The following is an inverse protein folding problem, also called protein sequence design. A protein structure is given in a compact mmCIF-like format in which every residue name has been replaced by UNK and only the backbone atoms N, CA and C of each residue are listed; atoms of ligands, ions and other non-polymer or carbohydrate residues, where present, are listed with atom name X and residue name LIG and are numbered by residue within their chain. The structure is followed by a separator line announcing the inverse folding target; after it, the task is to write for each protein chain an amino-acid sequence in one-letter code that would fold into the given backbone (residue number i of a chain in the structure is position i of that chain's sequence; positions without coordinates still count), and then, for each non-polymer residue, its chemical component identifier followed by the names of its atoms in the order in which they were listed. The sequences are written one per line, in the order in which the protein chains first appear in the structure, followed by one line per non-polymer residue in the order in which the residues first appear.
data_IF_203557107691
#
_entry.id   IF_203557107691
#
_cell.length_a   1.000
_cell.length_b   1.000
_cell.length_c   1.000
_cell.angle_alpha   90.00
_cell.angle_beta   90.00
_cell.angle_gamma   90.00
#
_symmetry.space_group_name_H-M   'P 1'
#
loop_
_entity.id
_entity.type
_entity.pdbx_description
1 polymer ?
#
# COMPACT_ATOMS: atom_id res chain seq x y z
N UNK A 1 72.23 -16.19 -36.09
CA UNK A 1 71.70 -16.90 -34.86
C UNK A 1 70.48 -17.66 -35.33
N UNK A 2 70.60 -19.21 -35.12
CA UNK A 2 69.48 -20.04 -34.85
C UNK A 2 67.82 -19.78 -35.00
N UNK A 3 67.32 -20.72 -36.42
CA UNK A 3 67.22 -22.20 -36.58
C UNK A 3 65.24 -22.09 -35.54
N UNK A 4 64.09 -22.13 -36.90
CA UNK A 4 64.04 -23.43 -37.38
C UNK A 4 62.89 -23.99 -36.61
N UNK A 5 61.67 -24.85 -37.05
CA UNK A 5 60.86 -25.68 -36.91
C UNK A 5 59.14 -25.15 -36.82
N UNK A 6 59.06 -25.62 -37.47
CA UNK A 6 57.91 -26.80 -38.27
C UNK A 6 57.32 -27.65 -37.39
N UNK A 7 56.18 -27.72 -37.63
CA UNK A 7 54.91 -28.88 -37.87
C UNK A 7 54.54 -29.59 -36.47
N UNK A 8 52.99 -29.93 -36.05
CA UNK A 8 52.29 -31.25 -36.60
C UNK A 8 51.11 -31.44 -36.05
N UNK A 9 50.21 -31.64 -37.01
CA UNK A 9 49.20 -32.44 -36.31
C UNK A 9 49.07 -34.17 -35.79
N UNK A 10 47.71 -34.29 -34.79
CA UNK A 10 47.29 -35.26 -34.72
C UNK A 10 46.30 -34.91 -33.34
N UNK A 11 45.49 -35.66 -33.08
CA UNK A 11 44.67 -36.55 -33.41
C UNK A 11 44.93 -37.26 -32.62
N UNK A 12 43.18 -37.61 -31.88
CA UNK A 12 42.13 -38.72 -31.19
C UNK A 12 41.44 -38.76 -31.20
N UNK A 13 40.37 -39.89 -30.82
CA UNK A 13 39.06 -40.19 -30.73
C UNK A 13 39.22 -41.13 -29.08
N UNK A 14 38.28 -40.61 -28.65
CA UNK A 14 37.42 -42.01 -28.01
C UNK A 14 36.30 -41.48 -27.25
N UNK A 15 35.14 -42.67 -27.35
CA UNK A 15 34.53 -43.48 -26.81
C UNK A 15 33.77 -43.09 -25.17
N UNK A 16 32.45 -43.24 -25.18
CA UNK A 16 31.53 -44.04 -24.73
C UNK A 16 31.58 -44.01 -23.31
N UNK A 17 29.97 -44.36 -22.83
CA UNK A 17 29.75 -45.30 -22.10
C UNK A 17 28.57 -44.43 -21.74
N UNK A 18 27.10 -44.07 -21.73
CA UNK A 18 26.54 -45.74 -21.51
C UNK A 18 26.08 -45.89 -19.83
N UNK A 19 25.03 -45.77 -19.48
CA UNK A 19 24.01 -46.16 -18.43
C UNK A 19 22.77 -45.55 -18.12
N UNK A 20 21.76 -46.35 -18.93
CA UNK A 20 20.33 -46.25 -18.17
C UNK A 20 20.59 -46.43 -16.63
N UNK A 21 19.19 -46.29 -16.10
CA UNK A 21 18.51 -46.78 -15.08
C UNK A 21 17.29 -45.98 -15.00
N UNK A 22 16.22 -46.55 -15.41
CA UNK A 22 14.87 -46.55 -14.78
C UNK A 22 14.89 -46.81 -13.49
N UNK A 23 13.59 -46.08 -12.75
CA UNK A 23 13.07 -46.76 -11.30
C UNK A 23 11.51 -46.00 -11.70
N UNK A 24 10.86 -46.63 -11.73
CA UNK A 24 9.03 -46.31 -11.28
C UNK A 24 9.59 -45.98 -9.87
N UNK A 25 8.77 -45.66 -9.53
CA UNK A 25 7.80 -45.52 -8.07
C UNK A 25 6.46 -44.51 -8.01
N UNK A 26 5.54 -45.02 -8.64
CA UNK A 26 4.37 -44.51 -7.93
C UNK A 26 3.77 -44.77 -6.83
N UNK A 27 3.60 -43.93 -6.19
CA UNK A 27 2.40 -44.19 -4.62
C UNK A 27 1.68 -42.63 -4.29
N UNK A 28 0.25 -43.01 -4.58
CA UNK A 28 -0.69 -42.08 -3.97
C UNK A 28 -0.59 -41.72 -2.53
N UNK A 29 -0.92 -40.23 -2.35
CA UNK A 29 -1.38 -39.80 -1.50
C UNK A 29 -2.22 -38.38 -1.49
N UNK A 30 -3.87 -38.86 -0.42
CA UNK A 30 -4.63 -38.20 -0.74
C UNK A 30 -4.95 -36.93 0.60
N UNK A 31 -4.98 -35.78 -0.09
CA UNK A 31 -5.68 -34.68 1.15
C UNK A 31 -5.05 -34.06 1.80
N UNK A 32 -4.73 -32.71 2.03
CA UNK A 32 -5.81 -31.79 2.88
C UNK A 32 -6.08 -30.68 2.14
N UNK A 33 -7.17 -29.93 2.30
CA UNK A 33 -7.92 -28.88 1.64
C UNK A 33 -7.39 -27.98 2.70
N UNK A 34 -6.79 -27.07 2.40
CA UNK A 34 -6.79 -26.29 3.13
C UNK A 34 -7.02 -24.29 2.51
N UNK A 35 -8.55 -24.26 2.31
CA UNK A 35 -8.99 -23.23 2.14
C UNK A 35 -8.03 -21.92 2.46
N UNK A 36 -7.46 -21.21 1.89
CA UNK A 36 -6.98 -19.75 1.64
C UNK A 36 -7.67 -18.87 0.91
N UNK A 37 -8.76 -18.62 1.09
CA UNK A 37 -9.58 -17.51 0.26
C UNK A 37 -8.76 -16.36 -0.33
N UNK A 38 -8.11 -16.17 -1.49
CA UNK A 38 -7.64 -15.15 -1.80
C UNK A 38 -8.47 -14.03 -2.06
N UNK A 39 -7.91 -12.76 -1.48
CA UNK A 39 -8.56 -11.85 -1.45
C UNK A 39 -8.39 -11.23 -2.51
N UNK A 40 -9.16 -11.51 -4.15
CA UNK A 40 -9.48 -10.02 -5.17
C UNK A 40 -10.30 -9.21 -4.40
N UNK A 41 -9.50 -8.05 -4.20
CA UNK A 41 -10.11 -6.59 -3.78
C UNK A 41 -9.35 -5.47 -4.36
N UNK A 42 -9.07 -5.04 -5.52
CA UNK A 42 -8.90 -4.10 -5.99
C UNK A 42 -10.02 -3.10 -6.89
N UNK A 43 -9.97 -2.18 -6.34
CA UNK A 43 -10.62 -0.75 -7.49
C UNK A 43 -11.29 -0.59 -8.97
N UNK A 44 -11.51 -1.85 -9.42
CA UNK A 44 -12.18 -1.73 -10.77
C UNK A 44 -13.65 -1.48 -11.07
N UNK A 45 -14.96 -2.22 -10.10
CA UNK A 45 -16.11 -1.74 -10.05
C UNK A 45 -16.77 -0.20 -10.03
N UNK A 46 -15.96 0.87 -9.60
CA UNK A 46 -16.54 1.90 -8.68
C UNK A 46 -16.77 3.04 -10.38
N UNK A 47 -16.07 2.87 -11.45
CA UNK A 47 -15.46 3.82 -12.46
C UNK A 47 -17.08 3.03 -13.69
N UNK A 48 -17.50 2.27 -13.81
CA UNK A 48 -18.90 2.67 -14.80
C UNK A 48 -20.23 3.17 -14.40
N UNK A 49 -20.37 3.92 -15.67
CA UNK A 49 -21.21 5.16 -15.46
C UNK A 49 -22.88 4.40 -14.75
N UNK A 50 -23.57 5.43 -14.26
CA UNK A 50 -24.51 5.43 -13.47
C UNK A 50 -25.90 5.17 -13.95
N UNK A 51 -26.93 4.35 -13.08
CA UNK A 51 -28.73 3.80 -13.41
C UNK A 51 -29.00 4.21 -11.69
N UNK A 52 -29.76 5.16 -11.49
CA UNK A 52 -30.83 4.65 -10.35
C UNK A 52 -30.64 5.74 -9.19
N UNK A 53 -31.34 6.40 -9.17
CA UNK A 53 -31.39 7.18 -7.78
C UNK A 53 -32.35 6.12 -6.41
N UNK A 54 -32.07 6.32 -5.28
CA UNK A 54 -33.03 6.05 -4.40
C UNK A 54 -32.32 7.30 -2.87
N UNK A 55 -33.33 7.63 -2.84
CA UNK A 55 -32.84 8.59 -1.27
C UNK A 55 -32.85 7.63 -0.27
N UNK A 56 -32.07 7.52 1.09
CA UNK A 56 -32.14 7.54 2.17
C UNK A 56 -31.92 7.88 2.97
N UNK A 57 -32.39 8.82 4.30
CA UNK A 57 -32.15 9.66 5.17
C UNK A 57 -31.24 8.88 6.21
N UNK A 58 -30.73 9.79 7.16
CA UNK A 58 -29.78 9.29 7.95
C UNK A 58 -29.93 8.78 9.23
N UNK A 59 -30.60 7.90 9.94
CA UNK A 59 -31.26 7.20 10.82
C UNK A 59 -29.66 7.67 11.65
N UNK A 60 -30.31 8.20 13.26
CA UNK A 60 -29.04 9.08 14.06
C UNK A 60 -29.18 7.72 15.00
N UNK A 61 -28.34 6.78 15.29
CA UNK A 61 -28.53 5.78 16.49
C UNK A 61 -28.35 6.15 17.74
N UNK A 62 -28.92 6.35 18.76
CA UNK A 62 -29.78 6.13 19.55
C UNK A 62 -28.67 5.35 20.65
N UNK A 63 -27.61 5.53 21.60
CA UNK A 63 -27.13 4.76 22.23
C UNK A 63 -28.19 4.92 23.81
N UNK A 64 -28.84 3.93 23.36
CA UNK A 64 -30.44 3.46 24.98
C UNK A 64 -29.03 4.09 26.21
N UNK A 65 -29.60 4.08 27.13
CA UNK A 65 -29.22 3.92 28.52
C UNK A 65 -30.20 3.05 29.60
N UNK A 66 -29.27 1.46 29.41
CA UNK A 66 -30.21 0.90 30.37
C UNK A 66 -30.28 0.82 31.34
N UNK A 67 -31.99 1.16 31.77
CA UNK A 67 -32.35 1.61 33.42
C UNK A 67 -31.85 -0.08 34.18
N UNK A 68 -31.32 -0.11 35.21
CA UNK A 68 -32.14 -1.42 36.24
C UNK A 68 -33.19 -0.96 36.67
N UNK A 69 -34.19 -2.32 36.18
CA UNK A 69 -35.43 -2.54 36.63
C UNK A 69 -35.82 -2.30 38.09
N UNK A 70 -37.40 -1.66 38.27
CA UNK A 70 -37.72 -1.14 39.76
C UNK A 70 -38.19 -2.04 40.03
N UNK A 71 -37.40 -2.47 41.36
CA UNK A 71 -38.21 -3.57 42.45
C UNK A 71 -39.21 -2.68 43.39
N UNK A 72 -40.39 -3.26 42.77
CA UNK A 72 -41.51 -3.51 43.24
C UNK A 72 -41.67 -3.15 44.43
N UNK A 73 -42.61 -2.26 44.91
CA UNK A 73 -43.30 -1.72 46.28
C UNK A 73 -44.08 -2.57 46.55
N UNK A 74 -43.95 -3.30 47.73
CA UNK A 74 -45.34 -4.11 48.04
C UNK A 74 -45.75 -3.71 49.56
N UNK A 75 -47.06 -3.61 49.73
CA UNK A 75 -47.86 -2.74 50.65
C UNK A 75 -47.59 -3.23 52.11
N UNK A 76 -48.19 -3.12 52.96
CA UNK A 76 -47.83 -3.98 54.55
C UNK A 76 -48.92 -4.62 54.99
N UNK A 77 -48.40 -6.09 55.62
CA UNK A 77 -49.50 -7.03 56.12
C UNK A 77 -50.35 -6.31 57.04
N UNK A 78 -51.55 -6.39 57.26
CA UNK A 78 -52.54 -6.48 58.84
C UNK A 78 -51.92 -6.91 59.88
N UNK A 79 -52.28 -6.64 61.02
CA UNK A 79 -52.58 -6.98 62.23
C UNK A 79 -53.15 -8.54 62.86
N UNK A 80 -52.52 -8.82 62.91
CA UNK A 80 -53.67 -10.47 63.76
C UNK A 80 -53.57 -9.76 65.22
N UNK A 81 -54.93 -10.11 65.89
CA UNK A 81 -55.57 -10.38 67.56
C UNK A 81 -54.51 -10.84 68.02
N UNK A 82 -54.41 -10.15 69.44
CA UNK A 82 -54.13 -10.67 70.66
C UNK A 82 -54.70 -12.17 71.04
N UNK A 83 -54.01 -13.29 71.40
CA UNK A 83 -53.96 -14.19 72.41
C UNK A 83 -53.29 -14.19 73.63
N UNK A 84 -52.99 -14.25 74.74
CA UNK A 84 -51.88 -14.42 75.48
C UNK A 84 -51.55 -15.90 75.18
N UNK A 85 -50.07 -16.36 75.43
CA UNK A 85 -49.62 -17.37 76.65
C UNK A 85 -48.36 -16.62 77.36
N UNK A 86 -48.06 -16.48 78.40
CA UNK A 86 -46.87 -16.33 79.23
C UNK A 86 -46.06 -17.68 79.38
N UNK A 87 -44.88 -17.50 78.97
CA UNK A 87 -43.61 -18.29 79.32
C UNK A 87 -42.23 -17.78 78.60
N UNK A 88 -41.22 -17.87 79.31
CA UNK A 88 -40.26 -18.43 79.25
C UNK A 88 -39.12 -17.22 78.43
N UNK A 89 -38.44 -16.76 78.94
CA UNK A 89 -36.99 -16.19 79.26
C UNK A 89 -36.07 -17.55 78.08
N UNK A 90 -35.47 -16.86 77.19
CA UNK A 90 -34.32 -16.68 76.39
C UNK A 90 -34.40 -16.95 75.13
N UNK A 91 -33.90 -15.62 74.15
CA UNK A 91 -33.54 -15.92 72.97
C UNK A 91 -33.24 -14.27 72.61
N UNK A 92 -32.10 -13.89 72.66
CA UNK A 92 -31.10 -13.71 72.15
C UNK A 92 -30.16 -12.29 72.09
N UNK A 93 -29.21 -12.10 72.72
CA UNK A 93 -28.36 -11.04 72.40
C UNK A 93 -27.75 -10.94 70.61
N UNK A 94 -27.95 -11.76 70.13
CA UNK A 94 -27.38 -12.21 68.75
C UNK A 94 -28.46 -11.18 67.45
N UNK A 95 -29.68 -10.78 67.97
CA UNK A 95 -30.46 -9.70 67.51
C UNK A 95 -29.93 -8.49 67.26
N UNK A 96 -29.68 -7.21 68.38
CA UNK A 96 -28.68 -6.13 68.37
C UNK A 96 -27.49 -6.30 67.53
N UNK A 97 -26.59 -7.67 67.43
CA UNK A 97 -25.60 -7.40 66.83
C UNK A 97 -25.63 -7.50 65.72
N UNK A 98 -26.86 -8.07 64.93
CA UNK A 98 -27.40 -8.19 63.26
C UNK A 98 -27.95 -7.06 62.81
N UNK A 99 -28.52 -6.31 63.71
CA UNK A 99 -29.26 -4.69 63.38
C UNK A 99 -28.08 -3.87 63.36
N UNK A 100 -26.63 -4.00 64.58
CA UNK A 100 -25.40 -2.89 64.69
C UNK A 100 -24.90 -3.16 63.19
N UNK A 101 -24.70 -4.77 62.71
CA UNK A 101 -23.82 -4.71 61.40
C UNK A 101 -24.84 -4.37 60.15
N UNK A 102 -25.96 -4.45 59.74
CA UNK A 102 -26.50 -4.51 58.79
C UNK A 102 -26.32 -2.38 59.24
N UNK A 103 -26.73 -2.08 59.65
CA UNK A 103 -26.34 -0.37 59.87
C UNK A 103 -25.47 -0.09 59.69
N UNK A 104 -24.38 -0.89 60.18
CA UNK A 104 -23.10 -0.12 59.18
C UNK A 104 -22.47 -0.69 57.84
N UNK A 105 -23.15 -1.54 57.85
CA UNK A 105 -23.15 -2.30 56.22
C UNK A 105 -23.84 -0.81 55.11
N UNK A 106 -24.95 -0.31 55.50
CA UNK A 106 -25.63 0.31 54.85
C UNK A 106 -24.63 2.20 54.89
N UNK A 107 -24.17 1.94 56.18
CA UNK A 107 -23.43 3.55 56.14
C UNK A 107 -22.56 3.46 54.93
N UNK A 108 -21.69 2.09 54.93
CA UNK A 108 -20.42 1.59 54.20
C UNK A 108 -20.87 1.51 52.64
N UNK A 109 -22.11 0.99 52.31
CA UNK A 109 -22.81 1.28 51.11
C UNK A 109 -23.08 2.75 50.73
N UNK A 110 -23.93 3.73 51.50
CA UNK A 110 -23.75 4.88 51.34
C UNK A 110 -22.59 5.51 50.79
N UNK A 111 -21.30 5.30 51.75
CA UNK A 111 -20.20 6.10 51.34
C UNK A 111 -19.89 5.61 50.27
N UNK A 112 -19.76 4.40 49.43
CA UNK A 112 -19.60 3.60 48.51
C UNK A 112 -20.39 4.48 47.28
N UNK A 113 -21.47 4.68 47.33
CA UNK A 113 -22.63 5.80 46.38
C UNK A 113 -22.20 6.62 45.82
N UNK A 114 -22.21 7.31 47.73
CA UNK A 114 -21.11 8.71 47.42
C UNK A 114 -19.96 8.84 46.16
N UNK A 115 -19.06 8.02 46.63
CA UNK A 115 -17.83 7.63 46.30
C UNK A 115 -17.96 7.38 44.54
N UNK A 116 -19.14 6.98 44.12
CA UNK A 116 -19.29 6.37 42.75
C UNK A 116 -19.62 7.39 41.90
N UNK A 117 -20.51 7.93 42.79
CA UNK A 117 -21.48 9.30 41.96
C UNK A 117 -20.32 10.57 42.10
N UNK A 118 -19.48 10.30 42.91
CA UNK A 118 -18.14 11.21 42.86
C UNK A 118 -17.23 11.21 41.54
N UNK A 119 -16.98 9.68 41.57
CA UNK A 119 -16.09 8.98 40.12
C UNK A 119 -16.94 9.45 38.92
N UNK A 120 -18.69 9.35 38.87
CA UNK A 120 -18.78 9.88 37.32
C UNK A 120 -19.19 10.78 37.22
N UNK A 121 -19.43 11.99 38.50
CA UNK A 121 -18.92 13.49 37.77
C UNK A 121 -17.40 13.80 37.57
N UNK A 122 -16.70 13.22 38.59
CA UNK A 122 -15.47 13.39 37.32
C UNK A 122 -15.19 13.01 36.04
N UNK A 123 -15.25 11.94 35.40
CA UNK A 123 -15.54 11.14 34.48
C UNK A 123 -16.24 11.93 33.59
N UNK A 124 -17.55 12.70 33.29
CA UNK A 124 -18.05 13.16 32.88
C UNK A 124 -17.44 14.20 32.64
N UNK A 125 -16.76 15.21 33.64
CA UNK A 125 -15.90 16.23 33.50
C UNK A 125 -14.69 15.97 32.53
N UNK A 126 -14.51 15.31 32.75
CA UNK A 126 -13.07 14.28 31.50
C UNK A 126 -13.17 14.55 30.32
N UNK A 127 -14.28 13.74 30.10
CA UNK A 127 -15.17 13.88 28.92
C UNK A 127 -15.13 15.13 28.56
N UNK A 128 -16.39 15.96 29.07
CA UNK A 128 -16.42 17.45 28.72
C UNK A 128 -15.28 18.17 28.16
N UNK A 129 -13.94 18.28 29.06
CA UNK A 129 -12.36 18.74 28.79
C UNK A 129 -11.96 17.88 27.84
N UNK A 130 -12.29 16.94 27.07
CA UNK A 130 -11.54 16.00 26.11
C UNK A 130 -12.43 16.99 24.90
N UNK A 131 -13.44 16.66 24.96
CA UNK A 131 -14.46 17.37 23.50
C UNK A 131 -14.07 18.58 23.46
N UNK A 132 -13.98 19.49 24.30
CA UNK A 132 -13.39 20.83 24.12
C UNK A 132 -12.07 21.16 23.75
N UNK A 133 -11.14 20.45 24.47
CA UNK A 133 -9.81 20.20 23.72
C UNK A 133 -9.82 19.92 21.99
N UNK A 134 -10.54 18.50 21.80
CA UNK A 134 -10.67 18.27 20.51
C UNK A 134 -11.15 19.38 19.70
N UNK A 135 -12.29 19.98 19.85
CA UNK A 135 -13.18 20.94 19.42
C UNK A 135 -11.72 22.58 19.44
N UNK A 136 -11.40 22.35 20.13
CA UNK A 136 -10.22 23.27 19.89
C UNK A 136 -9.18 23.21 18.74
N UNK A 137 -8.42 21.88 19.16
CA UNK A 137 -7.53 21.53 18.03
C UNK A 137 -8.27 21.33 16.97
N UNK A 138 -9.65 20.98 16.68
CA UNK A 138 -9.95 21.37 15.15
C UNK A 138 -10.06 22.77 14.60
N UNK A 139 -10.44 23.67 15.69
CA UNK A 139 -10.18 25.21 15.28
C UNK A 139 -8.81 25.60 14.95
N UNK A 140 -7.50 25.74 15.43
CA UNK A 140 -6.77 25.47 15.12
C UNK A 140 -6.34 24.82 13.55
N UNK A 141 -6.37 23.57 13.67
CA UNK A 141 -6.39 22.82 12.62
C UNK A 141 -6.60 23.41 11.07
N UNK A 142 -8.34 23.82 11.29
CA UNK A 142 -8.69 24.57 10.10
C UNK A 142 -8.06 26.07 9.77
N UNK A 143 -7.96 26.81 10.93
CA UNK A 143 -7.40 28.34 10.72
C UNK A 143 -5.73 27.81 9.89
N UNK A 144 -5.04 26.66 10.55
CA UNK A 144 -3.45 26.21 10.49
C UNK A 144 -3.85 25.59 8.38
N UNK A 145 -4.61 25.50 8.18
CA UNK A 145 -5.12 24.85 6.63
C UNK A 145 -5.63 26.13 5.98
N UNK A 146 -6.29 27.07 6.69
CA UNK A 146 -6.61 28.44 5.46
C UNK A 146 -5.38 29.45 5.50
N UNK A 147 -4.90 29.19 6.48
CA UNK A 147 -2.93 29.99 6.45
C UNK A 147 -1.84 29.55 4.77
N UNK A 148 -1.91 28.09 5.05
CA UNK A 148 -1.32 27.01 4.23
C UNK A 148 -1.93 27.65 2.78
N UNK A 149 -3.13 27.70 2.38
CA UNK A 149 -4.21 27.93 1.27
C UNK A 149 -3.37 29.09 0.83
N UNK A 150 -3.06 30.17 1.79
CA UNK A 150 -2.29 31.37 1.53
C UNK A 150 -0.79 32.26 1.18
N UNK A 151 -0.18 31.06 1.55
CA UNK A 151 1.17 30.78 1.37
C UNK A 151 1.51 31.12 -0.38
N UNK A 152 2.66 31.67 -0.35
CA UNK A 152 2.88 31.70 -2.22
C UNK A 152 3.79 29.87 -2.41
N UNK A 153 3.06 29.55 -2.39
CA UNK A 153 3.72 28.19 -3.40
C UNK A 153 3.12 27.93 -4.69
N UNK A 154 4.71 27.98 -5.20
CA UNK A 154 5.39 27.78 -6.78
C UNK A 154 4.93 26.09 -7.05
N UNK A 155 3.85 25.44 -8.04
CA UNK A 155 3.66 24.35 -8.85
C UNK A 155 5.26 24.40 -9.63
N UNK A 156 5.52 23.14 -9.62
CA UNK A 156 6.47 22.87 -10.08
C UNK A 156 5.68 22.82 -12.04
N UNK A 157 6.77 23.47 -12.77
CA UNK A 157 6.78 22.87 -13.98
C UNK A 157 6.89 21.74 -14.99
N UNK A 158 5.76 22.01 -15.51
CA UNK A 158 5.63 20.23 -16.49
C UNK A 158 6.52 20.05 -17.05
N UNK A 159 7.79 20.89 -17.76
CA UNK A 159 9.01 20.41 -18.01
C UNK A 159 9.99 20.26 -16.88
N UNK A 160 10.29 20.31 -15.83
CA UNK A 160 10.74 19.64 -15.01
C UNK A 160 10.36 18.18 -14.10
N UNK A 161 9.08 18.39 -14.42
CA UNK A 161 8.06 17.07 -13.99
C UNK A 161 8.93 16.45 -15.22
N UNK A 162 8.46 16.60 -16.19
CA UNK A 162 8.76 15.60 -17.18
C UNK A 162 10.32 14.92 -17.07
N UNK A 163 10.83 15.94 -16.63
CA UNK A 163 12.84 15.69 -16.99
C UNK A 163 12.83 14.85 -15.70
N UNK A 164 12.66 15.20 -14.46
CA UNK A 164 12.87 14.25 -13.00
C UNK A 164 11.98 12.73 -13.56
N UNK A 165 10.61 12.84 -14.26
CA UNK A 165 10.01 11.44 -14.43
C UNK A 165 11.17 10.21 -15.40
N UNK A 166 11.74 11.36 -16.15
CA UNK A 166 12.42 10.81 -17.35
C UNK A 166 13.70 10.20 -16.67
N UNK A 167 13.86 11.02 -15.49
CA UNK A 167 15.21 10.66 -14.55
C UNK A 167 14.98 9.27 -14.24
N UNK A 168 13.90 8.95 -13.60
CA UNK A 168 13.57 7.88 -12.63
C UNK A 168 13.37 6.41 -13.73
N UNK A 169 12.17 7.03 -14.63
CA UNK A 169 12.75 6.33 -15.88
C UNK A 169 13.81 5.39 -16.66
N UNK A 170 14.62 6.23 -16.56
CA UNK A 170 16.21 6.22 -17.19
C UNK A 170 17.03 5.57 -16.16
N UNK A 171 17.05 5.19 -14.66
CA UNK A 171 17.54 4.68 -13.95
C UNK A 171 17.15 3.46 -13.23
N UNK A 172 15.69 3.24 -13.62
CA UNK A 172 15.01 1.79 -13.64
C UNK A 172 15.24 1.05 -14.46
N UNK A 173 15.63 1.54 -15.85
CA UNK A 173 15.58 1.19 -17.49
C UNK A 173 17.24 0.78 -17.65
N UNK A 174 18.40 1.34 -16.53
CA UNK A 174 19.91 0.97 -16.36
C UNK A 174 19.45 0.13 -15.36
N UNK A 175 18.94 -0.08 -14.00
CA UNK A 175 19.06 -1.51 -13.12
C UNK A 175 18.72 -2.73 -13.89
N UNK A 176 17.45 -2.75 -14.91
CA UNK A 176 16.87 -4.02 -15.41
C UNK A 176 18.43 -4.64 -16.67
N UNK A 177 18.84 -2.90 -17.21
CA UNK A 177 20.15 -3.62 -17.94
C UNK A 177 21.19 -4.15 -17.38
N UNK A 178 21.57 -3.91 -16.49
CA UNK A 178 23.05 -3.86 -15.56
C UNK A 178 22.51 -5.45 -14.63
N UNK A 179 21.77 -5.74 -13.93
CA UNK A 179 21.39 -6.63 -13.07
C UNK A 179 19.97 -7.85 -13.54
N UNK A 180 19.32 -7.91 -15.17
CA UNK A 180 18.33 -8.44 -14.99
C UNK A 180 19.47 -9.85 -15.78
N UNK A 181 18.67 -10.92 -15.54
CA UNK A 181 19.22 -12.50 -16.06
C UNK A 181 19.58 -12.48 -17.21
N UNK A 182 20.08 -13.22 -17.66
CA UNK A 182 20.32 -14.09 -19.55
C UNK A 182 20.09 -15.31 -19.46
N UNK A 183 19.76 -15.28 -20.49
CA UNK A 183 18.41 -16.65 -20.20
C UNK A 183 19.20 -18.14 -20.01
N UNK A 184 20.52 -18.13 -20.20
CA UNK A 184 20.99 -19.26 -19.33
C UNK A 184 21.07 -19.20 -17.95
N UNK A 185 20.56 -18.08 -17.01
CA UNK A 185 20.47 -18.23 -15.56
C UNK A 185 18.81 -17.75 -15.71
N UNK A 186 18.33 -18.77 -16.78
CA UNK A 186 16.55 -19.03 -16.70
C UNK A 186 16.06 -20.23 -17.09
N UNK A 187 17.39 -20.80 -17.60
CA UNK A 187 17.18 -22.44 -17.54
C UNK A 187 16.49 -23.14 -16.67
N UNK A 188 17.02 -23.10 -15.49
CA UNK A 188 16.70 -23.61 -14.16
C UNK A 188 15.27 -23.03 -13.15
N UNK A 189 14.71 -22.26 -13.55
CA UNK A 189 13.50 -21.49 -13.52
C UNK A 189 12.83 -22.24 -12.73
N UNK A 190 12.65 -23.37 -13.66
CA UNK A 190 11.70 -24.71 -13.32
C UNK A 190 11.95 -25.91 -12.64
N UNK A 191 13.23 -25.58 -11.62
CA UNK A 191 13.54 -26.07 -10.73
C UNK A 191 13.69 -25.11 -8.98
N UNK A 192 13.42 -24.11 -9.04
CA UNK A 192 12.69 -22.99 -8.29
C UNK A 192 11.17 -23.41 -7.99
N UNK A 193 11.34 -23.38 -6.28
CA UNK A 193 10.06 -24.03 -5.20
C UNK A 193 9.06 -23.48 -6.23
N UNK A 194 8.01 -23.87 -6.63
CA UNK A 194 6.65 -23.63 -7.07
C UNK A 194 5.91 -22.54 -6.59
N UNK A 195 5.68 -22.19 -5.41
CA UNK A 195 5.28 -20.96 -4.55
C UNK A 195 6.12 -19.79 -4.97
N UNK A 196 7.41 -19.57 -5.31
CA UNK A 196 8.43 -18.61 -5.41
C UNK A 196 7.91 -18.07 -7.16
N UNK A 197 7.90 -19.39 -7.99
CA UNK A 197 7.11 -19.48 -9.33
C UNK A 197 6.04 -18.52 -9.59
N UNK A 198 4.91 -19.26 -8.67
CA UNK A 198 3.40 -18.56 -8.52
C UNK A 198 3.39 -17.31 -8.00
N UNK A 199 4.47 -16.68 -7.25
CA UNK A 199 4.70 -15.29 -7.01
C UNK A 199 4.97 -14.46 -7.78
N UNK A 200 6.17 -14.81 -9.16
CA UNK A 200 6.37 -14.16 -9.42
C UNK A 200 5.47 -14.04 -10.81
N UNK A 201 5.30 -15.32 -11.35
CA UNK A 201 3.94 -15.21 -12.33
C UNK A 201 2.65 -13.71 -11.77
N UNK A 202 1.99 -14.04 -10.69
CA UNK A 202 1.39 -13.23 -10.11
C UNK A 202 1.67 -11.75 -10.40
N UNK A 203 2.99 -11.90 -10.01
CA UNK A 203 3.42 -10.17 -10.17
C UNK A 203 3.77 -9.55 -11.51
N UNK A 204 4.31 -10.48 -12.71
CA UNK A 204 4.39 -10.26 -13.97
C UNK A 204 2.64 -9.60 -14.32
N UNK A 205 1.71 -10.35 -13.75
CA UNK A 205 0.50 -10.45 -14.35
C UNK A 205 0.48 -8.67 -14.30
N UNK A 206 0.81 -7.89 -13.93
CA UNK A 206 0.48 -6.48 -13.42
C UNK A 206 0.98 -5.54 -15.12
N UNK A 207 2.31 -6.52 -15.71
CA UNK A 207 3.18 -5.90 -16.28
C UNK A 207 3.01 -6.20 -17.68
N UNK A 208 2.72 -7.65 -17.50
CA UNK A 208 2.93 -8.71 -18.71
C UNK A 208 1.74 -9.35 -19.16
N UNK A 209 0.59 -8.95 -20.32
CA UNK A 209 -0.38 -9.94 -20.48
C UNK A 209 -0.10 -10.96 -20.96
N UNK A 210 -0.43 -12.37 -20.42
CA UNK A 210 -0.10 -13.33 -20.36
C UNK A 210 -1.79 -14.42 -20.82
N UNK A 211 -1.69 -14.96 -21.69
CA UNK A 211 -2.40 -15.86 -22.25
C UNK A 211 -3.09 -17.06 -21.31
N UNK A 212 -4.44 -17.75 -21.12
CA UNK A 212 -4.81 -18.75 -20.30
C UNK A 212 -4.01 -19.63 -20.55
N UNK A 213 -2.87 -20.53 -21.07
CA UNK A 213 -1.62 -21.04 -21.03
C UNK A 213 -0.39 -20.55 -20.15
N UNK A 214 -0.78 -19.50 -20.04
CA UNK A 214 0.58 -18.29 -19.88
C UNK A 214 1.73 -18.55 -19.00
N UNK A 215 1.96 -19.59 -18.16
CA UNK A 215 2.73 -20.10 -17.22
C UNK A 215 4.26 -20.65 -18.07
N UNK A 216 3.25 -21.18 -19.10
CA UNK A 216 4.42 -22.04 -19.77
C UNK A 216 4.95 -21.49 -20.91
N UNK A 217 4.21 -20.37 -21.14
CA UNK A 217 4.68 -19.49 -22.58
C UNK A 217 5.38 -17.98 -21.41
N UNK A 218 5.44 -18.14 -20.28
CA UNK A 218 6.27 -16.84 -19.76
C UNK A 218 7.46 -17.89 -19.45
N UNK A 219 7.70 -19.10 -19.19
CA UNK A 219 8.92 -19.65 -18.90
C UNK A 219 9.43 -19.91 -20.08
N UNK A 220 9.29 -20.04 -21.58
CA UNK A 220 10.24 -20.65 -22.75
C UNK A 220 10.27 -19.05 -22.91
N UNK A 221 9.42 -17.76 -22.94
CA UNK A 221 10.03 -16.58 -23.32
C UNK A 221 10.92 -15.93 -22.53
N UNK A 222 11.08 -16.74 -20.91
CA UNK A 222 12.62 -16.22 -20.26
C UNK A 222 13.78 -16.94 -20.47
N UNK A 223 13.22 -17.92 -21.28
CA UNK A 223 14.45 -18.85 -21.56
C UNK A 223 15.08 -18.81 -22.96
N UNK A 224 13.82 -18.35 -23.88
CA UNK A 224 14.02 -18.07 -25.66
C UNK A 224 14.69 -16.48 -25.56
N UNK A 225 14.10 -15.27 -25.31
CA UNK A 225 14.22 -14.65 -25.81
C UNK A 225 15.34 -13.32 -24.81
N UNK A 226 16.77 -12.97 -24.86
CA UNK A 226 17.76 -12.20 -24.92
C UNK A 226 17.45 -11.39 -23.92
N UNK A 227 16.70 -10.48 -24.05
CA UNK A 227 15.83 -9.32 -23.41
C UNK A 227 14.63 -9.20 -22.52
N UNK A 228 13.81 -10.53 -22.53
CA UNK A 228 12.62 -10.84 -21.64
C UNK A 228 13.18 -10.57 -20.11
N UNK A 229 13.42 -11.49 -19.41
CA UNK A 229 13.95 -11.06 -17.84
C UNK A 229 14.45 -9.51 -17.52
N UNK A 230 14.85 -9.16 -18.84
CA UNK A 230 15.29 -7.94 -18.10
C UNK A 230 14.17 -6.32 -18.75
N UNK A 231 13.57 -6.27 -19.84
CA UNK A 231 12.56 -6.17 -19.81
C UNK A 231 11.36 -6.06 -18.59
N UNK A 232 11.18 -7.80 -18.24
CA UNK A 232 10.49 -7.78 -17.07
C UNK A 232 10.99 -7.15 -15.80
N UNK A 233 12.23 -7.48 -15.53
CA UNK A 233 12.64 -6.46 -14.10
C UNK A 233 12.28 -5.16 -14.27
N UNK A 234 12.66 -4.74 -15.44
CA UNK A 234 12.67 -3.08 -15.40
C UNK A 234 11.09 -2.66 -15.35
N UNK A 235 10.15 -3.82 -16.31
CA UNK A 235 8.44 -3.85 -15.86
C UNK A 235 8.25 -3.56 -14.58
N UNK A 236 8.60 -4.75 -13.55
CA UNK A 236 8.05 -4.79 -11.99
C UNK A 236 9.17 -3.67 -11.10
N UNK A 237 10.40 -3.42 -11.29
CA UNK A 237 10.57 -2.32 -10.50
C UNK A 237 9.65 -1.01 -10.67
N UNK A 238 9.44 -0.64 -12.12
CA UNK A 238 8.75 0.47 -12.74
C UNK A 238 7.30 0.60 -11.89
N UNK A 239 6.95 -0.66 -12.16
CA UNK A 239 5.47 -1.12 -11.46
C UNK A 239 5.49 -0.66 -9.91
N UNK A 240 6.45 -1.53 -9.12
CA UNK A 240 6.50 -1.13 -7.75
C UNK A 240 7.29 0.74 -7.15
N UNK A 241 7.87 0.97 -7.84
CA UNK A 241 7.81 2.45 -7.90
C UNK A 241 6.83 3.20 -8.07
N UNK A 242 6.12 2.88 -9.49
CA UNK A 242 4.71 3.92 -9.87
C UNK A 242 3.26 3.53 -9.09
N UNK A 243 3.52 1.72 -8.61
CA UNK A 243 2.08 1.82 -7.97
C UNK A 243 2.44 2.35 -6.30
N UNK A 244 3.25 1.87 -5.76
CA UNK A 244 3.57 1.90 -4.42
C UNK A 244 3.74 3.62 -3.67
N UNK A 245 4.42 4.27 -4.79
CA UNK A 245 5.06 5.68 -4.07
C UNK A 245 4.48 6.62 -5.00
N UNK A 246 4.61 6.57 -6.44
CA UNK A 246 4.08 8.07 -7.39
C UNK A 246 2.22 8.17 -7.42
N UNK A 247 1.48 7.00 -7.43
CA UNK A 247 0.35 6.43 -7.15
C UNK A 247 -0.68 7.04 -6.15
N UNK A 248 0.12 6.68 -4.86
CA UNK A 248 -0.61 7.06 -3.49
C UNK A 248 0.30 8.48 -3.24
N UNK A 249 -0.75 9.46 -2.94
CA UNK A 249 0.02 10.64 -2.03
C UNK A 249 -0.06 10.48 -0.77
N UNK A 250 -0.74 8.94 -0.17
CA UNK A 250 -0.11 8.88 1.54
C UNK A 250 1.04 7.71 1.68
N UNK A 251 1.72 7.21 0.84
CA UNK A 251 2.68 6.04 0.32
C UNK A 251 3.18 6.53 1.97
N UNK A 252 4.11 7.65 2.54
CA UNK A 252 4.74 7.70 3.21
C UNK A 252 3.71 7.13 5.29
N UNK A 253 2.70 7.34 4.55
CA UNK A 253 1.99 6.53 6.56
C UNK A 253 2.34 5.63 6.88
N UNK A 254 2.45 4.30 5.84
CA UNK A 254 2.66 2.97 6.50
C UNK A 254 3.95 3.14 7.79
N UNK A 255 3.41 2.31 8.90
CA UNK A 255 3.55 1.98 10.10
C UNK A 255 4.89 1.60 9.71
N UNK A 256 5.92 1.87 11.07
CA UNK A 256 7.34 1.39 10.92
C UNK A 256 6.82 0.29 12.28
N UNK A 257 6.35 -0.49 12.20
CA UNK A 257 5.61 -1.58 13.80
C UNK A 257 6.99 -2.27 13.09
N UNK A 258 7.91 -2.10 14.38
CA UNK A 258 8.76 -3.27 14.76
C UNK A 258 7.70 -3.70 15.95
N UNK A 259 7.08 -4.60 15.60
CA UNK A 259 5.59 -5.42 16.49
C UNK A 259 6.18 -6.15 18.02
N UNK A 260 7.35 -5.70 18.18
CA UNK A 260 8.44 -6.43 19.36
C UNK A 260 8.22 -5.18 20.60
N UNK A 261 7.44 -4.06 20.22
CA UNK A 261 7.32 -2.47 21.10
C UNK A 261 5.97 -2.76 21.37
N UNK A 262 5.08 -3.47 21.03
CA UNK A 262 3.90 -3.09 21.30
C UNK A 262 2.55 -4.49 21.64
N UNK A 263 3.21 -5.20 23.07
CA UNK A 263 2.43 -6.70 22.42
C UNK A 263 0.92 -6.38 23.39
N UNK A 264 0.49 -5.45 23.28
CA UNK A 264 -0.81 -5.42 23.81
C UNK A 264 -1.94 -4.70 22.64
N UNK A 265 -1.53 -4.42 21.66
CA UNK A 265 -2.37 -4.44 20.70
C UNK A 265 -3.09 -5.63 19.91
N UNK A 266 -3.67 -6.36 19.87
CA UNK A 266 -4.42 -7.48 19.62
C UNK A 266 -5.16 -7.18 18.12
N UNK A 267 -4.78 -6.05 16.85
CA UNK A 267 -5.90 -5.30 16.37
C UNK A 267 -5.08 -5.11 15.00
N UNK A 268 -5.93 -5.84 14.00
CA UNK A 268 -5.14 -5.44 12.93
C UNK A 268 -4.68 -4.27 12.41
N UNK A 269 -3.25 -4.35 12.41
CA UNK A 269 -2.51 -3.10 11.73
C UNK A 269 -2.96 -2.43 10.82
N UNK A 270 -3.78 -0.66 11.00
CA UNK A 270 -4.39 -0.49 9.98
C UNK A 270 -3.69 0.24 8.73
N UNK A 271 -3.78 0.04 7.99
CA UNK A 271 -2.60 0.27 6.23
C UNK A 271 -3.58 1.59 6.15
N UNK A 272 -2.98 2.61 7.18
CA UNK A 272 -2.68 3.77 6.66
C UNK A 272 -2.96 4.89 5.60
N UNK A 273 -1.79 4.26 4.79
CA UNK A 273 -1.39 4.38 3.47
C UNK A 273 -2.93 4.40 2.40
N UNK A 274 -3.24 2.92 2.23
CA UNK A 274 -4.57 2.67 2.47
C UNK A 274 -5.98 3.43 2.44
N UNK A 275 -6.41 3.47 3.67
CA UNK A 275 -6.66 4.49 4.40
C UNK A 275 -7.33 5.32 4.01
N UNK A 276 -6.07 6.19 3.88
CA UNK A 276 -6.25 7.60 3.67
C UNK A 276 -6.16 7.97 2.08
N UNK A 277 -5.51 7.06 1.31
CA UNK A 277 -5.88 7.12 0.31
C UNK A 277 -7.49 6.60 -0.27
N UNK A 278 -8.30 5.63 0.79
CA UNK A 278 -9.64 5.35 0.09
C UNK A 278 -10.36 6.65 0.76
N UNK A 279 -10.30 7.25 1.86
CA UNK A 279 -11.20 8.63 1.76
C UNK A 279 -10.87 9.57 0.61
N UNK A 280 -9.71 9.80 -0.11
CA UNK A 280 -9.01 10.61 -0.62
C UNK A 280 -10.27 10.53 -2.31
N UNK A 281 -10.20 9.04 -2.70
CA UNK A 281 -10.77 8.64 -3.80
C UNK A 281 -12.31 8.62 -3.27
N UNK A 282 -12.99 8.33 -2.55
CA UNK A 282 -14.56 8.56 -2.15
C UNK A 282 -14.39 10.06 -1.90
N UNK A 283 -13.91 11.17 -1.32
CA UNK A 283 -14.19 12.51 -1.58
C UNK A 283 -13.98 12.97 -3.26
N UNK A 284 -12.82 12.39 -4.02
CA UNK A 284 -12.45 12.79 -5.04
C UNK A 284 -14.07 12.48 -6.28
N UNK A 285 -14.47 10.77 -6.09
CA UNK A 285 -15.86 10.86 -6.98
C UNK A 285 -16.86 11.86 -6.16
N UNK A 286 -16.88 12.60 -5.05
CA UNK A 286 -18.38 13.49 -4.62
C UNK A 286 -18.09 14.86 -5.22
N UNK A 287 -16.71 15.66 -4.94
CA UNK A 287 -16.02 16.39 -5.06
C UNK A 287 -14.94 16.92 -5.33
N UNK A 288 -14.57 16.94 -6.61
CA UNK A 288 -12.93 16.53 -7.02
C UNK A 288 -11.66 17.96 -6.15
N UNK A 289 -12.52 18.76 -6.26
CA UNK A 289 -11.92 20.18 -5.99
C UNK A 289 -11.40 20.06 -4.54
N UNK A 290 -12.20 19.83 -3.40
CA UNK A 290 -12.20 19.68 -2.02
C UNK A 290 -11.25 18.51 -1.88
N UNK A 291 -11.22 17.66 -2.31
CA UNK A 291 -10.80 16.16 -2.59
C UNK A 291 -9.07 16.45 -2.87
N UNK A 292 -8.77 17.27 -3.99
CA UNK A 292 -7.24 17.67 -3.80
C UNK A 292 -6.85 18.74 -3.23
N UNK A 293 -7.81 19.51 -2.35
CA UNK A 293 -7.54 20.85 -1.54
C UNK A 293 -7.11 19.78 -0.17
N UNK A 294 -7.76 19.35 -0.38
CA UNK A 294 -7.38 19.04 0.91
C UNK A 294 -6.14 18.31 0.97
N UNK A 295 -6.23 16.72 -0.24
CA UNK A 295 -4.78 16.18 -0.28
C UNK A 295 -3.49 17.00 -0.36
N UNK A 296 -3.39 18.12 -1.14
CA UNK A 296 -2.69 19.24 -1.26
C UNK A 296 -2.30 20.03 -0.11
N UNK A 297 -3.26 20.77 0.67
CA UNK A 297 -3.14 21.17 2.10
C UNK A 297 -2.52 20.28 3.26
N UNK A 298 -2.79 18.95 3.03
CA UNK A 298 -2.53 17.54 4.33
C UNK A 298 -0.79 17.53 3.61
N UNK A 299 -0.45 17.28 2.50
CA UNK A 299 0.80 17.06 1.98
C UNK A 299 1.83 18.59 2.53
N UNK A 300 0.94 19.59 1.90
CA UNK A 300 2.27 20.67 2.43
C UNK A 300 1.85 21.04 3.75
N UNK A 301 1.50 20.67 4.60
CA UNK A 301 1.29 20.80 5.84
C UNK A 301 2.11 20.01 6.57
N UNK A 302 2.09 18.86 6.20
CA UNK A 302 3.42 17.75 6.77
C UNK A 302 4.54 18.19 6.46
N UNK A 303 4.71 18.45 4.65
CA UNK A 303 6.01 18.56 4.01
C UNK A 303 5.75 20.11 3.44
N UNK A 304 6.12 20.83 4.39
CA UNK A 304 6.28 22.63 3.90
C UNK A 304 6.97 22.60 2.75
N UNK A 305 6.56 23.71 2.13
CA UNK A 305 7.71 24.01 1.26
C UNK A 305 9.00 24.37 1.14
N UNK A 306 10.07 24.80 0.55
CA UNK A 306 10.99 25.65 0.85
C UNK A 306 12.04 25.65 1.98
N UNK A 307 11.34 24.60 3.11
CA UNK A 307 12.14 24.40 4.45
C UNK A 307 13.37 23.16 4.35
N UNK A 308 13.28 22.22 3.22
CA UNK A 308 14.39 21.41 3.19
C UNK A 308 15.75 21.88 3.72
N UNK A 309 16.47 23.43 3.31
CA UNK A 309 17.49 24.14 3.81
C UNK A 309 18.01 24.33 5.11
N UNK A 310 16.42 24.38 5.65
CA UNK A 310 16.77 24.79 7.67
C UNK A 310 17.74 24.11 8.19
N UNK A 311 19.00 24.70 8.34
CA UNK A 311 20.20 23.94 9.36
C UNK A 311 18.98 23.55 10.90
N UNK A 312 18.20 23.66 10.92
CA UNK A 312 18.02 23.28 12.46
C UNK A 312 16.24 22.23 11.93
N UNK A 313 15.23 21.60 11.18
CA UNK A 313 14.07 21.30 11.35
C UNK A 313 13.32 20.97 12.23
N UNK A 314 12.22 21.01 12.33
CA UNK A 314 11.54 21.60 14.00
C UNK A 314 10.99 19.65 14.05
N UNK A 315 11.06 19.08 14.81
CA UNK A 315 10.67 17.35 15.00
C UNK A 315 9.53 17.14 14.28
N UNK A 316 8.90 17.90 13.79
CA UNK A 316 7.76 17.38 13.20
C UNK A 316 8.04 17.29 11.71
N UNK A 317 8.79 18.04 11.27
CA UNK A 317 10.02 18.10 9.70
C UNK A 317 10.86 16.94 9.74
N UNK A 318 11.32 16.68 10.87
CA UNK A 318 12.04 15.60 11.31
C UNK A 318 11.34 14.06 11.26
N UNK A 319 10.46 14.42 11.47
CA UNK A 319 9.61 12.91 11.99
C UNK A 319 9.08 12.56 10.47
N UNK A 320 8.48 13.74 9.64
CA UNK A 320 7.35 13.52 8.55
C UNK A 320 8.62 12.75 7.65
N UNK A 321 9.91 13.60 7.78
CA UNK A 321 11.07 13.33 6.57
C UNK A 321 11.73 11.71 6.69
N UNK A 322 11.62 11.72 8.10
CA UNK A 322 12.04 10.30 8.45
C UNK A 322 10.86 9.46 8.42
N UNK A 323 9.25 9.31 7.93
CA UNK A 323 8.55 8.33 7.66
C UNK A 323 8.87 8.43 6.12
N UNK A 324 8.97 9.27 5.46
CA UNK A 324 9.04 9.42 3.64
C UNK A 324 10.62 8.38 3.69
N UNK A 325 11.75 8.72 3.90
CA UNK A 325 12.77 7.82 3.98
C UNK A 325 12.55 6.30 4.15
N UNK A 326 11.77 5.73 5.37
CA UNK A 326 11.46 4.51 5.68
C UNK A 326 10.18 4.15 4.92
N UNK A 327 9.43 4.77 4.25
CA UNK A 327 8.92 4.52 3.03
C UNK A 327 9.18 4.10 1.56
N UNK A 328 10.57 4.52 1.45
CA UNK A 328 11.28 4.41 0.06
C UNK A 328 12.31 3.08 0.39
N UNK A 329 12.99 2.88 1.89
CA UNK A 329 13.79 2.26 2.21
C UNK A 329 12.64 0.35 2.35
N UNK A 330 11.68 0.70 2.67
CA UNK A 330 10.55 -0.49 3.17
C UNK A 330 9.71 -0.93 1.56
N UNK A 331 9.91 0.11 0.81
CA UNK A 331 9.28 -0.09 -0.96
C UNK A 331 10.62 -0.83 -1.75
N UNK A 332 11.85 -0.50 -1.56
CA UNK A 332 13.34 -0.91 -2.14
C UNK A 332 13.37 -2.25 -1.44
N UNK A 333 13.37 -2.66 -0.27
CA UNK A 333 13.16 -3.72 0.20
C UNK A 333 12.11 -4.72 0.16
N UNK A 334 11.44 -4.53 0.08
CA UNK A 334 9.81 -5.48 -0.61
C UNK A 334 10.23 -5.71 -2.00
N UNK A 335 10.87 -4.75 -2.73
CA UNK A 335 11.08 -5.01 -4.20
C UNK A 335 12.16 -6.49 -4.79
N UNK A 336 13.49 -5.76 -3.71
CA UNK A 336 14.63 -6.86 -3.32
C UNK A 336 13.99 -8.05 -3.21
N UNK A 337 13.66 -8.31 -1.96
CA UNK A 337 13.42 -9.31 -1.39
C UNK A 337 12.01 -10.09 -2.15
N UNK A 338 11.45 -9.51 -2.92
CA UNK A 338 10.28 -10.21 -3.53
C UNK A 338 10.80 -11.44 -4.67
N UNK A 339 9.20 -11.43 -5.81
CA UNK A 339 9.75 -12.05 -6.46
C UNK A 339 10.75 -12.12 -7.73
N UNK A 340 10.87 -10.23 -7.97
CA UNK A 340 11.96 -9.83 -8.79
C UNK A 340 13.20 -10.69 -8.73
N UNK A 341 13.79 -11.17 -7.44
CA UNK A 341 15.07 -11.65 -7.47
C UNK A 341 15.24 -12.81 -8.19
N UNK A 342 13.89 -13.06 -9.00
CA UNK A 342 14.29 -14.54 -9.69
C UNK A 342 14.24 -13.89 -11.31
N UNK A 343 14.13 -12.75 -11.64
CA UNK A 343 14.73 -12.12 -12.84
C UNK A 343 16.22 -11.32 -12.59
N UNK A 344 16.80 -11.56 -11.90
CA UNK A 344 18.12 -10.93 -11.49
C UNK A 344 19.39 -11.88 -11.76
N UNK A 345 19.93 -11.33 -12.50
CA UNK A 345 21.57 -12.16 -12.90
C UNK A 345 22.22 -12.42 -11.65
N UNK A 346 22.22 -14.22 -11.72
CA UNK A 346 23.09 -15.13 -11.08
C UNK A 346 24.36 -14.76 -10.74
N UNK A 347 25.05 -14.73 -9.54
CA UNK A 347 26.30 -14.93 -8.87
C UNK A 347 27.07 -13.55 -8.75
N UNK A 348 26.03 -12.69 -8.55
CA UNK A 348 26.23 -10.88 -8.08
C UNK A 348 27.46 -11.69 -7.17
N UNK A 349 28.57 -10.98 -7.19
CA UNK A 349 29.49 -10.71 -6.41
C UNK A 349 29.27 -9.38 -4.72
N UNK A 350 29.56 -9.31 -3.81
CA UNK A 350 29.70 -8.97 -2.30
C UNK A 350 28.83 -7.25 -2.95
N UNK A 351 30.19 -7.22 -3.94
CA UNK A 351 30.05 -5.47 -4.25
C UNK A 351 29.37 -4.81 -5.35
N UNK A 352 28.82 -5.44 -6.69
CA UNK A 352 27.34 -6.02 -7.28
C UNK A 352 25.94 -5.84 -6.66
N UNK A 353 26.03 -6.80 -5.25
CA UNK A 353 24.92 -7.17 -5.08
C UNK A 353 24.70 -5.64 -4.05
N UNK A 354 25.81 -4.75 -3.33
CA UNK A 354 25.34 -3.87 -2.61
C UNK A 354 25.18 -2.87 -3.81
N UNK A 355 26.34 -2.56 -4.47
CA UNK A 355 25.56 -1.47 -6.07
C UNK A 355 23.67 -1.48 -6.22
N UNK A 356 23.85 -3.05 -6.69
CA UNK A 356 22.13 -3.25 -6.87
C UNK A 356 21.00 -2.55 -5.75
N UNK A 357 21.37 -2.76 -4.13
CA UNK A 357 20.88 -2.15 -3.03
C UNK A 357 20.77 -1.11 -3.32
N UNK A 358 21.88 -0.71 -3.55
CA UNK A 358 21.90 1.07 -3.49
C UNK A 358 21.34 1.93 -4.47
N UNK A 359 21.25 1.10 -6.06
CA UNK A 359 20.90 1.97 -6.82
C UNK A 359 19.72 1.81 -6.64
N UNK A 360 19.11 0.71 -6.50
CA UNK A 360 17.27 0.25 -6.22
C UNK A 360 17.22 1.36 -5.02
N UNK A 361 17.78 2.03 -4.11
CA UNK A 361 17.63 2.64 -3.00
C UNK A 361 17.38 3.81 -3.51
N UNK A 362 18.44 4.23 -4.55
CA UNK A 362 18.40 5.95 -5.00
C UNK A 362 17.02 6.09 -5.28
N UNK A 363 16.52 4.91 -6.38
CA UNK A 363 15.95 5.23 -7.19
C UNK A 363 14.19 5.25 -6.64
N UNK A 364 13.62 4.98 -5.36
CA UNK A 364 12.98 5.20 -4.64
C UNK A 364 12.97 5.95 -3.38
N UNK A 365 14.46 6.52 -3.56
CA UNK A 365 14.55 7.80 -2.50
C UNK A 365 13.73 9.56 -3.36
N UNK A 366 14.35 9.36 -4.99
CA UNK A 366 14.07 10.19 -5.66
C UNK A 366 12.44 10.03 -6.37
N UNK A 367 12.04 8.89 -6.06
CA UNK A 367 10.68 8.72 -6.19
C UNK A 367 9.40 8.93 -5.21
N UNK A 368 10.11 9.17 -3.94
CA UNK A 368 9.54 9.10 -2.54
C UNK A 368 9.46 10.56 -2.65
N UNK A 369 10.84 11.18 -3.05
CA UNK A 369 10.92 13.02 -3.08
C UNK A 369 10.08 13.36 -3.96
N UNK A 370 10.02 13.28 -5.10
CA UNK A 370 9.28 13.62 -6.56
C UNK A 370 7.83 13.38 -5.95
N UNK A 371 7.24 12.27 -5.93
CA UNK A 371 5.71 12.09 -5.42
C UNK A 371 5.07 13.24 -4.38
N UNK A 372 6.21 13.35 -3.06
CA UNK A 372 5.91 14.49 -2.46
C UNK A 372 5.55 15.95 -2.88
N UNK A 373 6.67 16.01 -4.34
CA UNK A 373 6.51 17.57 -4.80
C UNK A 373 5.29 17.57 -5.73
N UNK A 374 5.13 16.21 -6.11
CA UNK A 374 3.87 16.35 -7.32
C UNK A 374 2.45 16.37 -6.43
N UNK A 375 2.19 15.47 -5.14
CA UNK A 375 1.15 15.92 -4.62
C UNK A 375 1.30 16.90 -3.78
N UNK A 376 1.83 17.90 -3.54
CA UNK A 376 1.68 19.76 -2.94
C UNK A 376 1.00 20.11 -4.19
N UNK A 377 1.07 19.72 -5.80
CA UNK A 377 0.20 20.31 -6.14
C UNK A 377 -1.64 20.00 -6.00
N UNK A 378 -2.30 21.00 -6.88
CA UNK A 378 -3.65 20.31 -6.48
C UNK A 378 -4.51 20.00 -7.78
N UNK A 379 -2.90 19.31 -8.41
CA UNK A 379 -3.48 18.04 -10.01
C UNK A 379 -4.12 17.15 -9.04
N UNK A 380 -4.75 16.48 -10.05
CA UNK A 380 -4.48 14.74 -9.78
C UNK A 380 -3.99 14.06 -10.65
N UNK A 381 -3.61 13.18 -10.00
CA UNK A 381 -2.32 12.27 -10.82
C UNK A 381 -2.94 10.97 -10.66
N UNK A 382 -2.51 10.32 -12.36
CA UNK A 382 -3.18 8.84 -12.50
C UNK A 382 -1.85 8.54 -13.10
N UNK A 383 -1.88 7.03 -12.40
CA UNK A 383 -0.93 6.19 -13.29
C UNK A 383 -1.85 5.27 -13.91
N UNK A 384 -1.66 5.17 -15.35
CA UNK A 384 -2.07 4.12 -16.08
C UNK A 384 -0.94 2.75 -16.50
N UNK A 385 -1.31 1.71 -16.28
CA UNK A 385 -0.67 0.38 -16.17
C UNK A 385 -0.91 -0.45 -16.75
N UNK A 386 -0.64 -1.67 -17.09
CA UNK A 386 -1.28 -2.98 -18.18
C UNK A 386 -2.71 -3.02 -17.99
N UNK A 387 -3.07 -2.94 -16.40
CA UNK A 387 -4.39 -3.20 -16.47
C UNK A 387 -5.96 -1.99 -17.47
N UNK A 388 -5.24 -0.74 -17.12
CA UNK A 388 -5.74 0.50 -17.64
C UNK A 388 -5.29 0.48 -19.29
N UNK A 389 -4.37 -0.05 -20.13
CA UNK A 389 -4.01 0.14 -21.22
C UNK A 389 -4.28 -1.22 -22.06
N UNK A 390 -4.20 -2.27 -21.44
CA UNK A 390 -4.88 -3.42 -22.17
C UNK A 390 -5.86 -3.55 -23.27
N UNK A 391 -7.02 -2.89 -23.40
CA UNK A 391 -7.89 -2.71 -24.32
C UNK A 391 -7.24 -1.39 -25.68
N UNK A 392 -6.13 -0.54 -24.98
CA UNK A 392 -5.82 0.20 -25.83
C UNK A 392 -4.99 -0.42 -27.14
N UNK A 393 -5.03 0.20 -28.44
CA UNK A 393 -4.19 -0.24 -29.52
C UNK A 393 -3.29 0.96 -29.80
N UNK A 394 -2.28 0.06 -30.06
CA UNK A 394 -0.91 1.06 -30.23
C UNK A 394 -1.08 1.65 -30.93
N UNK A 395 -0.52 3.14 -31.65
CA UNK A 395 -0.54 3.93 -32.28
C UNK A 395 0.97 4.80 -32.51
N UNK A 396 1.51 5.25 -33.53
CA UNK A 396 2.69 6.41 -33.18
C UNK A 396 2.84 7.64 -32.69
N UNK A 397 1.57 7.96 -33.20
CA UNK A 397 0.98 9.42 -32.93
C UNK A 397 0.50 9.21 -31.33
N UNK A 398 -0.07 8.13 -30.33
CA UNK A 398 -0.05 8.38 -29.44
C UNK A 398 0.46 9.38 -28.21
N UNK A 399 -0.44 10.08 -27.71
CA UNK A 399 0.23 11.29 -26.75
C UNK A 399 0.81 10.65 -25.96
N UNK A 400 0.23 9.05 -24.86
CA UNK A 400 0.14 8.59 -24.24
C UNK A 400 1.27 7.46 -24.16
N UNK A 401 0.83 6.71 -25.25
CA UNK A 401 1.85 5.47 -25.75
C UNK A 401 3.46 5.83 -25.98
N UNK A 402 4.56 5.18 -26.49
CA UNK A 402 5.53 4.96 -26.52
C UNK A 402 6.13 3.84 -27.01
N UNK A 403 6.44 3.36 -27.70
CA UNK A 403 6.85 1.75 -28.35
C UNK A 403 8.43 1.57 -27.69
N UNK A 404 8.76 0.40 -26.74
CA UNK A 404 9.97 -0.03 -26.77
C UNK A 404 10.85 -0.01 -27.80
N UNK A 405 11.81 0.20 -27.35
CA UNK A 405 13.27 0.11 -28.44
C UNK A 405 13.65 -1.26 -28.97
N UNK A 406 13.19 -1.88 -28.65
CA UNK A 406 13.07 -3.66 -29.25
C UNK A 406 12.13 -3.60 -30.39
N UNK A 407 11.40 -3.04 -30.63
CA UNK A 407 10.79 -2.74 -32.09
C UNK A 407 11.32 -2.14 -33.27
N UNK A 408 12.62 -1.14 -33.06
CA UNK A 408 13.17 -0.79 -33.78
C UNK A 408 12.28 0.14 -34.73
N UNK A 409 12.08 1.70 -33.92
CA UNK A 409 10.83 2.34 -34.38
C UNK A 409 11.76 3.91 -34.84
N UNK A 410 12.61 3.61 -35.47
CA UNK A 410 13.84 4.75 -35.60
C UNK A 410 13.35 6.07 -36.18
N UNK A 411 12.24 5.40 -37.45
CA UNK A 411 11.55 6.48 -38.39
C UNK A 411 10.35 7.14 -37.39
N UNK A 412 9.82 8.42 -37.67
CA UNK A 412 8.45 8.84 -36.72
C UNK A 412 7.50 8.24 -37.74
N UNK A 413 7.53 8.50 -38.98
CA UNK A 413 6.65 8.21 -40.20
C UNK A 413 6.50 6.42 -40.01
N UNK A 414 7.27 5.89 -39.08
CA UNK A 414 6.40 4.60 -39.75
C UNK A 414 5.48 3.61 -38.79
N UNK A 415 4.47 3.94 -39.45
CA UNK A 415 3.28 3.14 -38.92
C UNK A 415 3.21 1.66 -39.01
N UNK A 416 3.91 0.57 -38.82
CA UNK A 416 4.09 -0.21 -39.42
C UNK A 416 3.38 -1.70 -38.23
N UNK A 417 3.36 -0.94 -37.03
CA UNK A 417 2.65 -1.48 -35.26
C UNK A 417 1.78 -0.66 -35.13
N UNK A 418 1.19 0.49 -35.85
CA UNK A 418 -0.28 0.81 -35.38
C UNK A 418 -1.43 -0.30 -35.15
N UNK A 419 -2.27 -0.10 -34.24
CA UNK A 419 -3.45 -1.22 -34.12
C UNK A 419 -2.74 -2.19 -33.31
N UNK A 420 -1.10 -2.62 -33.20
CA UNK A 420 -1.03 -3.75 -32.45
C UNK A 420 -1.24 -3.93 -31.08
N UNK A 421 -1.86 -5.05 -30.62
CA UNK A 421 -2.13 -4.74 -28.63
C UNK A 421 -0.54 -5.08 -28.01
N UNK A 422 -1.15 -4.18 -26.94
CA UNK A 422 0.03 -3.97 -25.80
C UNK A 422 0.33 -5.54 -25.12
N UNK A 423 1.26 -5.79 -24.96
CA UNK A 423 2.06 -7.50 -24.81
C UNK A 423 2.31 -7.03 -23.52
N UNK A 424 3.42 -5.90 -23.12
CA UNK A 424 4.34 -5.39 -22.11
C UNK A 424 4.05 -3.79 -21.75
N UNK A 425 3.95 -3.76 -20.00
CA UNK A 425 4.13 -2.36 -20.25
C UNK A 425 5.36 -2.20 -19.41
N UNK A 426 6.42 -1.76 -19.97
CA UNK A 426 8.17 -0.81 -19.25
C UNK A 426 7.81 0.07 -18.09
N UNK A 427 6.78 0.86 -18.69
CA UNK A 427 6.84 2.23 -17.66
C UNK A 427 5.58 2.40 -17.73
N UNK A 428 4.50 2.66 -17.07
CA UNK A 428 3.56 2.99 -16.99
C UNK A 428 3.26 4.32 -17.42
N UNK A 429 2.31 4.94 -17.94
CA UNK A 429 2.26 6.46 -18.23
C UNK A 429 1.68 7.07 -16.85
N UNK A 430 2.29 8.16 -16.97
CA UNK A 430 1.94 9.26 -15.70
C UNK A 430 0.88 10.44 -16.73
N UNK A 431 -0.13 10.69 -15.70
CA UNK A 431 -0.83 11.87 -16.30
C UNK A 431 -1.78 12.61 -15.20
N UNK A 432 -1.46 13.47 -15.76
CA UNK A 432 -2.34 15.05 -14.51
C UNK A 432 -3.61 15.71 -15.32
N UNK A 433 -4.39 15.28 -14.51
CA UNK A 433 -5.97 16.05 -14.68
C UNK A 433 -5.65 17.18 -13.97
N UNK A 434 -6.22 18.44 -14.39
CA UNK A 434 -6.70 19.41 -13.46
C UNK A 434 -5.98 20.87 -14.10
N UNK A 435 -6.02 22.08 -13.30
CA UNK A 435 -4.82 22.96 -13.12
C UNK A 435 -4.31 23.28 -11.69
N UNK A 436 -3.86 24.08 -11.72
CA UNK A 436 -2.88 24.10 -10.91
C UNK A 436 -3.82 25.07 -9.18
N UNK A 437 -5.00 25.37 -10.13
CA UNK A 437 -6.05 26.54 -9.05
C UNK A 437 -6.78 25.07 -8.52
N UNK A 438 -7.04 23.66 -8.69
CA UNK A 438 -7.70 22.84 -8.69
C UNK A 438 -9.07 22.87 -9.47
N UNK A 439 -8.93 23.13 -10.45
CA UNK A 439 -10.17 22.99 -11.16
C UNK A 439 -9.99 21.85 -12.97
N UNK A 440 -11.18 22.11 -13.37
CA UNK A 440 -11.04 21.44 -14.71
C UNK A 440 -10.41 20.00 -14.84
N UNK A 441 -10.97 19.67 -13.45
CA UNK A 441 -10.27 17.81 -13.56
C UNK A 441 -10.88 17.30 -15.10
N UNK A 442 -11.90 17.28 -15.67
CA UNK A 442 -12.11 16.35 -16.81
C UNK A 442 -11.60 16.68 -17.98
N UNK A 443 -11.24 18.32 -18.22
CA UNK A 443 -10.83 18.76 -19.60
C UNK A 443 -8.88 19.69 -19.18
N UNK A 444 -9.07 19.25 -18.65
CA UNK A 444 -7.49 19.78 -18.31
C UNK A 444 -6.87 18.49 -18.26
N UNK A 445 -6.59 17.82 -19.09
CA UNK A 445 -5.56 16.66 -19.13
C UNK A 445 -4.13 16.88 -19.50
N UNK A 446 -3.11 16.38 -19.15
CA UNK A 446 -1.66 16.27 -19.38
C UNK A 446 -0.67 15.12 -19.18
N UNK A 447 -0.40 14.75 -20.28
CA UNK A 447 0.21 13.76 -20.12
C UNK A 447 1.85 13.80 -19.57
N UNK A 448 2.95 13.90 -18.61
CA UNK A 448 3.81 14.18 -17.55
C UNK A 448 4.74 12.62 -18.17
N UNK A 449 4.37 11.53 -18.33
CA UNK A 449 5.05 10.69 -18.95
C UNK A 449 4.31 9.87 -19.48
N UNK A 450 5.24 9.34 -20.89
CA UNK A 450 4.29 8.43 -21.92
C UNK A 450 4.30 6.76 -20.93
N UNK A 451 3.36 5.58 -21.46
CA UNK A 451 3.86 4.55 -21.03
C UNK A 451 4.75 3.98 -22.24
N UNK A 452 5.62 3.03 -21.83
CA UNK A 452 6.63 2.63 -22.42
C UNK A 452 6.02 1.12 -22.62
N UNK A 453 6.17 0.68 -24.07
CA UNK A 453 4.90 -0.75 -24.30
C UNK A 453 5.88 -1.47 -25.03
N UNK A 454 6.13 -2.99 -25.07
CA UNK A 454 6.36 -3.79 -25.85
C UNK A 454 4.99 -4.60 -26.35
N UNK A 455 5.13 -4.28 -27.82
CA UNK A 455 3.59 -4.70 -28.37
C UNK A 455 3.69 -6.33 -28.94
N UNK A 456 2.40 -6.95 -29.14
CA UNK A 456 2.88 -8.15 -29.63
C UNK A 456 2.54 -8.32 -30.82
N UNK A 457 3.72 -8.68 -31.42
CA UNK A 457 4.11 -8.51 -32.89
C UNK A 457 3.55 -9.58 -33.63
#
# INVERSE_FOLDING_TARGET
MSSYGQSSKAGNKSKRHGNDQELDYAEDDQGSGSHRKGWKGTLNSFFSEPAGFYHTEPQTSQYQKQQPEVLRKQAPPAQPERRGTDQGIHKMPVERDAWGRVSEKDKELQRRAEFIEGLKGHITQLMTKQHALEHELRQLQVASFKNIANAQYTPMDDVAIKLELGGIQRSITNIGKLYGADPGDMRDLHTRPLTERDQLHLDLCNVVYLQDAGRQELEEELVGQESAARVFLTGLLSFAVHNEIVSNPFFFLADDVNVKERPFLDAATVDWPQAFFKAYSREWLSNAHEANMWRSQTIRYLFPPGEESKDNPSPLQQFVVNKRLSAGVRAANRFLNGSSKLLMRRGLDQEESRQLCANVSVVFDHATSLAIRLWRQRVALRCHFLHDLANTKFAVDSPELEAHGLHDLDDPADRRLDGKPIRTVVHPSVVAHGTHEGDSYDSARRVWAKALVVLDV
#
